data_IF_040715296110
#
_entry.id   IF_040715296110
#
_cell.length_a   1.000
_cell.length_b   1.000
_cell.length_c   1.000
_cell.angle_alpha   90.00
_cell.angle_beta   90.00
_cell.angle_gamma   90.00
#
_symmetry.space_group_name_H-M   'P 1'
#
loop_
_entity.id
_entity.type
_entity.pdbx_description
1 polymer ?
#
# COMPACT_ATOMS: atom_id res chain seq x y z
N UNK A 1 26.68 -45.18 -21.53
CA UNK A 1 27.00 -44.49 -20.87
C UNK A 1 25.44 -43.43 -20.96
N UNK A 2 24.50 -43.44 -20.64
CA UNK A 2 23.26 -42.78 -20.88
C UNK A 2 22.90 -41.62 -20.06
N UNK A 3 23.07 -40.68 -20.97
CA UNK A 3 22.76 -39.19 -20.77
C UNK A 3 21.59 -38.76 -19.82
N UNK A 4 21.69 -38.60 -18.94
CA UNK A 4 19.86 -37.93 -18.04
C UNK A 4 19.98 -36.93 -18.98
N UNK A 5 18.67 -36.67 -19.65
CA UNK A 5 18.03 -35.49 -20.18
C UNK A 5 16.98 -35.52 -19.08
N UNK A 6 17.66 -34.11 -18.66
CA UNK A 6 16.17 -33.43 -17.61
C UNK A 6 15.58 -32.96 -18.17
N UNK A 7 14.35 -33.88 -18.10
CA UNK A 7 12.95 -33.32 -18.37
C UNK A 7 12.80 -31.34 -17.51
N UNK A 8 13.22 -30.63 -17.67
CA UNK A 8 12.40 -29.24 -17.17
C UNK A 8 10.99 -29.19 -17.60
N UNK A 9 9.92 -30.02 -17.04
CA UNK A 9 8.73 -29.25 -17.55
C UNK A 9 8.84 -28.22 -17.64
N UNK A 10 7.90 -27.18 -18.67
CA UNK A 10 8.25 -25.92 -17.96
C UNK A 10 7.09 -25.25 -17.27
N UNK A 11 7.50 -24.73 -16.21
CA UNK A 11 6.34 -24.31 -15.35
C UNK A 11 5.17 -23.69 -16.47
N UNK A 12 4.07 -23.34 -15.99
CA UNK A 12 3.02 -22.64 -16.86
C UNK A 12 3.52 -21.38 -16.71
N UNK A 13 3.61 -20.53 -17.77
CA UNK A 13 3.89 -19.18 -17.52
C UNK A 13 1.94 -18.63 -16.91
N UNK A 14 2.61 -17.41 -15.96
CA UNK A 14 1.45 -16.62 -15.56
C UNK A 14 1.10 -15.79 -16.94
N UNK A 15 -0.58 -16.12 -16.82
CA UNK A 15 -1.36 -15.28 -17.54
C UNK A 15 -1.51 -14.09 -16.95
N UNK A 16 -1.56 -12.65 -17.78
CA UNK A 16 -1.92 -11.43 -17.65
C UNK A 16 -3.67 -11.29 -18.35
N UNK A 17 -4.60 -11.65 -17.18
CA UNK A 17 -5.89 -11.31 -18.18
C UNK A 17 -6.42 -10.07 -18.37
N UNK A 18 -5.51 -8.88 -18.36
CA UNK A 18 -5.93 -8.02 -18.19
C UNK A 18 -4.84 -6.88 -19.37
N UNK A 19 -3.84 -8.08 -19.61
CA UNK A 19 -2.69 -7.06 -20.29
C UNK A 19 -1.87 -5.85 -19.88
N UNK A 20 -2.12 -5.16 -20.89
CA UNK A 20 -1.62 -3.31 -20.36
C UNK A 20 -2.44 -2.68 -19.78
N UNK A 21 -3.93 -3.31 -20.08
CA UNK A 21 -4.84 -2.37 -19.19
C UNK A 21 -5.23 -2.11 -18.31
N UNK A 22 -5.07 -0.84 -17.67
CA UNK A 22 -5.38 -0.46 -16.41
C UNK A 22 -6.54 0.72 -16.19
N UNK A 23 -7.08 0.98 -14.95
CA UNK A 23 -8.40 1.67 -14.74
C UNK A 23 -7.59 3.27 -15.17
N UNK A 24 -7.94 4.46 -15.01
CA UNK A 24 -7.26 5.42 -15.52
C UNK A 24 -7.63 6.27 -14.08
N UNK A 25 -7.18 7.08 -14.16
CA UNK A 25 -7.16 7.80 -12.46
C UNK A 25 -7.98 8.26 -11.71
N UNK A 26 -8.68 7.59 -10.95
CA UNK A 26 -9.93 8.07 -10.12
C UNK A 26 -11.23 7.27 -10.73
N UNK A 27 -10.90 5.60 -11.53
CA UNK A 27 -11.75 5.49 -12.08
C UNK A 27 -11.09 3.93 -11.59
N UNK A 28 -12.32 2.83 -11.51
CA UNK A 28 -12.22 1.32 -10.90
C UNK A 28 -12.70 0.79 -12.10
N UNK A 29 -12.09 -0.87 -12.08
CA UNK A 29 -12.17 -2.12 -12.78
C UNK A 29 -12.54 -3.03 -11.98
N UNK A 30 -13.88 -3.88 -12.45
CA UNK A 30 -14.39 -4.75 -11.58
C UNK A 30 -13.63 -6.44 -12.26
N UNK A 31 -12.77 -6.76 -11.50
CA UNK A 31 -11.52 -7.78 -11.69
C UNK A 31 -12.28 -9.50 -11.29
N UNK A 32 -13.53 -9.16 -10.61
CA UNK A 32 -14.28 -10.10 -9.54
C UNK A 32 -15.26 -10.20 -9.37
N UNK A 33 -16.28 -10.60 -9.21
CA UNK A 33 -17.47 -10.28 -8.82
C UNK A 33 -17.37 -9.12 -7.18
N UNK A 34 -17.81 -8.53 -7.20
CA UNK A 34 -17.85 -7.00 -6.09
C UNK A 34 -16.08 -7.20 -5.72
N UNK A 35 -14.89 -7.54 -6.56
CA UNK A 35 -13.70 -6.72 -6.05
C UNK A 35 -13.76 -5.58 -7.06
N UNK A 36 -13.07 -4.65 -7.21
CA UNK A 36 -12.19 -3.51 -8.11
C UNK A 36 -11.65 -3.14 -8.01
N UNK A 37 -10.74 -3.11 -8.89
CA UNK A 37 -9.20 -2.59 -9.05
C UNK A 37 -9.08 -1.37 -9.37
N UNK A 38 -8.12 -0.28 -8.61
CA UNK A 38 -7.70 0.94 -8.68
C UNK A 38 -6.51 1.13 -8.89
N UNK A 39 -5.70 2.38 -9.85
CA UNK A 39 -4.37 2.69 -9.39
C UNK A 39 -4.40 3.72 -9.28
N UNK A 40 -3.06 3.74 -8.38
CA UNK A 40 -3.04 5.45 -7.97
C UNK A 40 -1.35 5.47 -8.32
N UNK A 41 -1.18 6.94 -8.80
CA UNK A 41 0.21 7.11 -9.59
C UNK A 41 0.84 7.41 -8.47
N UNK A 42 2.18 7.20 -8.75
CA UNK A 42 3.46 7.50 -7.79
C UNK A 42 4.56 7.93 -8.23
N UNK A 43 5.13 9.09 -7.70
CA UNK A 43 5.94 9.62 -8.65
C UNK A 43 7.47 8.84 -8.99
N UNK A 44 7.96 7.13 -9.20
CA UNK A 44 8.63 6.56 -8.92
C UNK A 44 9.24 5.54 -10.31
N UNK A 45 10.13 4.64 -10.76
CA UNK A 45 10.07 3.66 -11.31
C UNK A 45 8.24 3.10 -11.34
N UNK A 46 8.12 2.68 -10.74
CA UNK A 46 7.03 1.85 -10.49
C UNK A 46 5.63 2.50 -11.42
N UNK A 47 5.58 3.58 -11.38
CA UNK A 47 4.56 4.73 -11.99
C UNK A 47 3.07 4.37 -11.35
N UNK A 48 2.80 3.12 -10.33
CA UNK A 48 1.23 3.15 -10.00
C UNK A 48 1.66 2.12 -9.33
N UNK A 49 0.52 2.12 -8.05
CA UNK A 49 0.46 1.06 -7.14
C UNK A 49 -1.37 0.80 -7.06
N UNK A 50 -1.74 -0.51 -7.12
CA UNK A 50 -2.75 -1.22 -7.18
C UNK A 50 -3.33 -1.15 -6.04
N UNK A 51 -4.50 -0.75 -5.53
CA UNK A 51 -5.45 -1.06 -4.58
C UNK A 51 -6.44 -1.26 -5.01
N UNK A 52 -7.53 -2.11 -4.11
CA UNK A 52 -8.37 -2.71 -4.35
C UNK A 52 -10.08 -2.41 -3.80
N UNK A 53 -11.24 -1.97 -3.38
CA UNK A 53 -11.99 -2.09 -3.34
C UNK A 53 -13.12 -3.26 -3.08
N UNK A 54 -13.52 -3.66 -2.25
CA UNK A 54 -14.17 -5.17 -2.18
C UNK A 54 -15.75 -4.49 -1.87
N UNK A 55 -16.94 -4.66 -2.44
CA UNK A 55 -18.40 -4.82 -2.11
C UNK A 55 -18.62 -5.88 -0.91
N UNK A 56 -19.19 -5.31 0.25
CA UNK A 56 -19.82 -6.22 1.10
C UNK A 56 -21.17 -6.36 1.00
N UNK A 57 -22.05 -5.33 -0.08
CA UNK A 57 -23.27 -5.29 -0.10
C UNK A 57 -23.96 -4.10 0.84
N UNK A 58 -23.84 -3.81 1.78
CA UNK A 58 -23.83 -2.89 2.61
C UNK A 58 -22.68 -1.79 3.19
N UNK A 59 -21.47 -1.72 2.23
CA UNK A 59 -20.37 -1.19 3.01
C UNK A 59 -19.08 -1.36 1.78
N UNK A 60 -18.12 -0.59 1.72
CA UNK A 60 -16.72 -0.90 1.13
C UNK A 60 -16.06 -1.57 2.05
N UNK A 61 -15.01 -2.19 1.71
CA UNK A 61 -13.55 -2.21 2.47
C UNK A 61 -12.54 -1.78 1.23
N UNK A 62 -11.30 -1.15 1.54
CA UNK A 62 -10.23 -0.54 0.39
C UNK A 62 -9.32 -1.70 1.01
N UNK A 63 -8.47 -2.17 0.23
CA UNK A 63 -7.27 -2.88 0.66
C UNK A 63 -5.97 -1.60 0.00
N UNK A 64 -5.13 -1.45 0.62
CA UNK A 64 -4.33 0.12 0.49
C UNK A 64 -4.86 0.96 -0.45
N UNK A 65 -4.16 2.16 0.11
CA UNK A 65 -4.86 3.88 -0.45
C UNK A 65 -3.90 4.56 -1.08
N UNK A 66 -2.73 4.00 -1.51
CA UNK A 66 -1.30 4.96 -2.60
C UNK A 66 -0.90 6.45 -1.49
N UNK A 67 -0.10 6.71 -1.64
CA UNK A 67 0.68 7.92 -1.19
C UNK A 67 -0.03 9.11 -1.03
N UNK A 68 0.01 10.35 -0.41
CA UNK A 68 -0.62 11.53 0.13
C UNK A 68 -0.47 12.44 -1.05
N UNK A 69 -0.89 12.39 -2.13
CA UNK A 69 0.07 13.08 -3.49
C UNK A 69 -1.82 13.93 -3.61
N UNK A 70 -2.01 14.95 -4.60
CA UNK A 70 -3.28 15.66 -4.41
C UNK A 70 -3.65 15.08 -5.50
N UNK A 71 -3.29 14.40 -6.80
CA UNK A 71 -3.80 13.64 -7.76
C UNK A 71 -4.31 12.58 -7.16
N UNK A 72 -3.94 11.53 -5.83
CA UNK A 72 -4.04 10.50 -5.27
C UNK A 72 -5.46 10.67 -4.29
N UNK A 73 -5.70 12.02 -4.10
CA UNK A 73 -6.61 12.22 -3.15
C UNK A 73 -7.71 12.72 -4.02
N UNK A 74 -7.19 13.05 -5.21
CA UNK A 74 -8.11 13.38 -6.39
C UNK A 74 -9.03 12.74 -6.89
N UNK A 75 -8.37 11.16 -7.05
CA UNK A 75 -8.63 10.08 -7.22
C UNK A 75 -9.64 9.12 -6.43
N UNK A 76 -8.95 9.34 -5.30
CA UNK A 76 -9.86 8.95 -4.20
C UNK A 76 -11.40 9.82 -4.05
N UNK A 77 -11.33 11.04 -4.22
CA UNK A 77 -12.80 11.92 -4.25
C UNK A 77 -13.36 11.54 -4.90
N UNK A 78 -13.12 11.38 -6.61
CA UNK A 78 -13.71 10.45 -7.68
C UNK A 78 -14.42 9.34 -7.30
N UNK A 79 -13.51 8.21 -7.01
CA UNK A 79 -13.69 7.29 -6.60
C UNK A 79 -14.90 7.13 -5.23
N UNK A 80 -14.96 7.51 -4.28
CA UNK A 80 -16.10 8.29 -3.20
C UNK A 80 -17.20 8.48 -3.81
N UNK A 81 -16.67 9.31 -4.67
CA UNK A 81 -18.06 10.10 -5.05
C UNK A 81 -19.09 9.13 -5.94
N UNK A 82 -18.25 7.96 -6.80
CA UNK A 82 -19.21 7.91 -7.86
C UNK A 82 -19.06 5.93 -7.34
N UNK A 83 -18.26 5.47 -6.79
CA UNK A 83 -18.21 4.00 -6.43
C UNK A 83 -19.01 3.99 -5.33
N UNK A 84 -18.10 4.61 -4.20
CA UNK A 84 -19.06 4.38 -2.93
C UNK A 84 -20.00 5.43 -2.43
N UNK A 85 -20.23 5.95 -3.13
CA UNK A 85 -21.78 6.56 -2.94
C UNK A 85 -22.87 5.82 -2.60
N UNK A 86 -23.97 6.49 -1.33
CA UNK A 86 -25.05 5.32 -0.39
C UNK A 86 -24.30 4.06 -0.26
N UNK A 87 -23.00 4.18 0.28
CA UNK A 87 -22.82 3.06 1.61
C UNK A 87 -21.35 3.28 2.14
N UNK A 88 -21.30 2.82 3.05
CA UNK A 88 -20.61 3.40 4.52
C UNK A 88 -18.76 3.02 3.56
N UNK A 89 -17.61 3.64 3.68
CA UNK A 89 -16.11 2.49 3.16
C UNK A 89 -16.27 2.11 5.20
N UNK A 90 -16.20 1.22 5.05
CA UNK A 90 -16.24 0.49 6.86
C UNK A 90 -14.48 0.44 6.67
N UNK A 91 -14.26 0.16 6.20
CA UNK A 91 -12.45 -0.49 6.92
C UNK A 91 -11.52 -0.07 5.80
N UNK A 92 -10.35 0.66 6.21
CA UNK A 92 -9.27 0.35 5.45
C UNK A 92 -8.10 -0.55 5.89
N UNK A 93 -7.96 -1.94 4.83
CA UNK A 93 -6.89 -3.02 5.42
C UNK A 93 -5.46 -2.40 4.45
N UNK A 94 -4.02 -1.94 5.09
CA UNK A 94 -2.93 -1.82 4.52
C UNK A 94 -2.63 -3.31 5.02
N UNK A 95 -1.99 -3.65 3.65
CA UNK A 95 -0.99 -5.04 3.25
C UNK A 95 0.29 -5.18 4.48
N UNK A 96 1.11 -3.54 4.25
CA UNK A 96 2.19 -3.16 4.66
C UNK A 96 2.48 -1.36 5.02
N UNK A 97 3.31 -1.04 5.65
CA UNK A 97 3.61 0.58 6.29
C UNK A 97 4.34 1.27 5.03
N UNK A 98 4.67 0.99 3.83
CA UNK A 98 5.69 1.83 3.05
C UNK A 98 4.29 2.90 2.41
N UNK A 99 4.65 4.14 2.28
CA UNK A 99 3.87 5.10 1.89
C UNK A 99 2.97 5.03 0.55
N UNK A 100 3.31 4.13 -0.76
CA UNK A 100 2.67 3.82 -1.42
C UNK A 100 1.65 3.45 -1.08
N UNK A 101 1.63 2.62 -0.06
CA UNK A 101 0.48 1.33 0.48
C UNK A 101 -0.83 2.06 1.59
N UNK A 102 -0.06 2.27 2.90
CA UNK A 102 -0.59 3.31 3.94
C UNK A 102 -0.65 5.08 3.54
N UNK A 103 -0.20 4.91 2.83
CA UNK A 103 -0.10 6.90 2.84
C UNK A 103 -1.36 7.33 2.41
N UNK A 104 -2.86 7.18 2.66
CA UNK A 104 -3.75 7.95 2.42
C UNK A 104 -4.73 6.98 3.77
N UNK A 105 -4.33 6.22 4.45
CA UNK A 105 -5.31 4.96 5.33
C UNK A 105 -5.67 6.38 6.21
N UNK A 106 -4.98 7.25 6.56
CA UNK A 106 -5.01 8.41 8.03
C UNK A 106 -6.38 9.37 6.74
N UNK A 107 -6.03 9.64 5.93
CA UNK A 107 -6.68 10.14 5.18
C UNK A 107 -8.25 10.20 5.15
N UNK A 108 -8.41 8.71 4.62
CA UNK A 108 -9.53 8.41 4.20
C UNK A 108 -10.44 8.03 5.56
N UNK A 109 -9.63 7.69 7.01
CA UNK A 109 -10.16 7.45 8.26
C UNK A 109 -10.80 8.78 8.41
N UNK A 110 -10.69 9.68 8.52
CA UNK A 110 -10.84 10.97 8.46
C UNK A 110 -11.79 11.44 7.73
N UNK A 111 -11.91 11.25 6.47
CA UNK A 111 -13.15 11.91 5.66
C UNK A 111 -14.17 10.65 5.92
N UNK A 112 -14.30 9.41 6.01
CA UNK A 112 -15.02 8.86 5.68
C UNK A 112 -15.32 7.88 7.04
N UNK A 113 -14.72 7.96 8.36
CA UNK A 113 -15.01 7.30 9.18
C UNK A 113 -14.32 5.34 9.71
N UNK A 114 -13.76 5.27 8.48
CA UNK A 114 -13.35 3.99 8.41
C UNK A 114 -12.04 3.89 8.70
N UNK A 115 -12.65 2.25 9.63
CA UNK A 115 -11.41 1.95 10.68
C UNK A 115 -10.14 1.14 9.71
N UNK A 116 -9.24 1.51 10.22
CA UNK A 116 -7.69 1.00 10.11
C UNK A 116 -7.45 -0.37 10.23
N UNK A 117 -7.33 -1.33 9.43
CA UNK A 117 -6.94 -2.72 9.69
C UNK A 117 -5.35 -3.16 8.98
N UNK A 118 -4.75 -3.61 10.14
CA UNK A 118 -3.26 -3.49 9.88
C UNK A 118 -2.60 -4.80 10.90
N UNK A 119 -1.50 -5.39 10.71
CA UNK A 119 -0.45 -5.83 11.51
C UNK A 119 0.10 -4.99 12.75
N UNK A 120 -0.14 -5.60 13.56
CA UNK A 120 0.73 -4.82 14.88
C UNK A 120 1.89 -4.28 14.53
N UNK A 121 3.00 -4.90 13.95
CA UNK A 121 4.49 -4.60 13.49
C UNK A 121 4.52 -3.87 12.81
N UNK A 122 3.72 -3.91 11.62
CA UNK A 122 3.56 -2.37 10.07
C UNK A 122 3.56 -1.63 10.80
N UNK A 123 1.63 -1.30 11.76
CA UNK A 123 1.72 0.02 12.56
C UNK A 123 2.22 0.36 13.47
N UNK A 124 2.98 -0.17 14.20
CA UNK A 124 4.46 0.26 14.89
C UNK A 124 5.01 0.71 14.45
N UNK A 125 5.80 0.09 13.41
CA UNK A 125 6.86 0.35 12.68
C UNK A 125 6.39 1.82 11.99
N UNK A 126 5.57 2.09 11.09
CA UNK A 126 5.10 3.22 10.57
C UNK A 126 4.76 4.34 11.59
N UNK A 127 4.38 3.90 12.77
CA UNK A 127 3.95 5.46 13.71
C UNK A 127 5.65 6.02 14.51
N UNK A 128 6.53 4.66 14.57
CA UNK A 128 7.80 5.24 15.03
C UNK A 128 8.46 5.83 13.95
N UNK A 129 8.78 5.04 12.57
CA UNK A 129 9.32 5.95 11.24
C UNK A 129 8.80 7.45 10.96
N UNK A 130 7.30 7.39 11.27
CA UNK A 130 6.35 9.04 11.46
C UNK A 130 7.09 9.78 12.60
N UNK A 131 6.98 9.42 13.64
CA UNK A 131 7.98 9.98 14.41
C UNK A 131 9.31 10.63 14.43
N UNK A 132 9.75 9.93 13.79
CA UNK A 132 11.58 10.54 13.36
C UNK A 132 11.33 11.78 12.15
N UNK A 133 10.67 11.84 12.05
CA UNK A 133 10.16 12.78 10.60
C UNK A 133 11.15 14.14 10.78
N UNK A 134 11.90 14.78 10.19
CA UNK A 134 13.04 15.70 10.21
C UNK A 134 14.10 15.31 11.08
N UNK A 135 14.14 13.87 11.87
CA UNK A 135 15.57 13.80 12.25
C UNK A 135 16.99 13.42 11.57
N UNK A 136 17.65 13.55 12.12
CA UNK A 136 18.93 13.51 10.85
C UNK A 136 19.76 11.72 11.40
N UNK A 137 19.78 11.40 10.49
CA UNK A 137 20.73 10.01 10.21
C UNK A 137 21.38 9.94 11.45
N UNK A 138 21.29 8.46 12.23
CA UNK A 138 21.74 8.04 13.35
C UNK A 138 23.65 8.17 12.95
N UNK A 139 24.37 8.18 14.14
CA UNK A 139 26.08 7.89 13.57
C UNK A 139 26.35 6.53 13.50
N UNK A 140 25.64 5.69 14.23
CA UNK A 140 25.44 4.32 14.05
C UNK A 140 25.13 3.57 13.07
N UNK A 141 23.88 4.13 12.38
CA UNK A 141 23.70 3.75 11.02
C UNK A 141 24.78 4.13 9.84
N UNK A 142 25.33 5.92 10.03
CA UNK A 142 26.69 5.63 8.89
C UNK A 142 27.72 4.94 9.47
N UNK A 143 28.13 4.58 10.41
CA UNK A 143 29.32 3.53 10.93
C UNK A 143 28.91 2.32 10.19
N UNK A 144 27.51 2.02 10.24
CA UNK A 144 27.19 0.75 9.79
C UNK A 144 27.07 0.31 8.19
N UNK A 145 27.24 1.56 7.46
CA UNK A 145 27.12 1.36 5.78
C UNK A 145 28.53 1.61 5.53
N UNK A 146 29.10 2.78 6.51
CA UNK A 146 31.19 2.62 6.07
C UNK A 146 31.18 1.19 6.31
N UNK A 147 31.12 0.96 6.97
CA UNK A 147 31.72 -0.95 6.84
C UNK A 147 31.09 -1.57 6.39
N UNK A 148 29.92 -1.67 5.68
CA UNK A 148 29.59 -2.51 4.89
C UNK A 148 30.66 -2.17 3.54
N UNK A 149 31.10 -1.09 3.47
CA UNK A 149 31.63 -0.34 2.47
C UNK A 149 30.84 0.22 1.32
N UNK A 150 29.81 1.31 1.90
CA UNK A 150 29.27 2.37 1.32
C UNK A 150 30.32 3.68 1.17
N UNK A 151 30.03 3.89 0.06
CA UNK A 151 31.22 4.81 -0.85
C UNK A 151 30.16 6.37 -0.41
N UNK A 152 31.00 7.79 -0.18
CA UNK A 152 30.48 8.52 0.42
C UNK A 152 29.22 9.37 0.17
N UNK A 153 29.10 9.15 -1.43
CA UNK A 153 27.41 9.62 -1.81
C UNK A 153 26.63 8.72 -1.67
N UNK A 154 26.56 7.51 -1.55
CA UNK A 154 25.40 6.75 -0.89
C UNK A 154 25.15 7.13 0.40
N UNK A 155 26.17 6.96 0.84
CA UNK A 155 26.26 7.97 2.86
C UNK A 155 25.05 8.81 2.88
N UNK A 156 25.96 9.97 1.74
CA UNK A 156 24.98 11.57 1.64
C UNK A 156 23.66 11.09 1.28
N UNK A 157 23.66 10.49 0.22
CA UNK A 157 21.83 10.17 -0.14
C UNK A 157 20.83 9.82 0.97
N UNK A 158 21.94 8.58 1.52
CA UNK A 158 21.30 8.22 2.48
C UNK A 158 20.75 9.28 3.87
N UNK A 159 21.59 10.84 4.28
CA UNK A 159 21.54 11.53 5.32
C UNK A 159 20.57 12.49 4.54
N UNK A 160 20.71 12.78 3.39
CA UNK A 160 19.57 13.47 2.96
C UNK A 160 17.66 13.08 2.63
N UNK A 161 17.70 11.50 2.67
CA UNK A 161 16.38 10.54 2.61
C UNK A 161 16.19 10.39 3.85
N UNK A 162 17.07 10.57 5.19
CA UNK A 162 16.74 10.06 6.43
C UNK A 162 15.53 10.71 6.96
N UNK A 163 14.53 10.60 8.56
CA UNK A 163 14.03 11.32 8.29
C UNK A 163 12.66 11.64 7.66
N UNK A 164 12.69 11.58 6.36
CA UNK A 164 11.54 11.55 5.15
C UNK A 164 10.40 11.00 5.08
N UNK A 165 10.28 9.72 5.97
CA UNK A 165 9.41 8.55 5.43
C UNK A 165 7.87 9.47 5.97
N UNK A 166 7.72 9.84 7.18
CA UNK A 166 6.42 10.33 7.64
C UNK A 166 5.93 12.00 6.94
N UNK A 167 6.54 12.21 5.76
CA UNK A 167 6.32 12.86 4.76
C UNK A 167 5.41 12.28 3.54
N UNK A 168 5.72 11.15 3.73
CA UNK A 168 4.63 10.13 2.80
C UNK A 168 3.35 9.70 3.37
N UNK A 169 3.49 9.55 4.73
CA UNK A 169 1.97 9.31 5.83
C UNK A 169 1.03 10.20 6.19
N UNK A 170 -0.20 10.46 5.57
CA UNK A 170 -1.09 11.08 6.28
C UNK A 170 -0.90 10.77 7.55
N UNK A 171 -0.86 11.50 8.65
CA UNK A 171 -1.19 10.94 10.00
C UNK A 171 -2.46 9.81 10.15
N UNK A 172 -1.94 8.86 11.25
CA UNK A 172 -2.73 7.52 10.89
C UNK A 172 -3.49 7.13 11.97
N UNK A 173 -4.58 6.64 12.52
CA UNK A 173 -5.51 7.24 13.46
C UNK A 173 -4.84 6.34 14.59
N UNK A 174 -5.24 6.72 15.94
CA UNK A 174 -4.63 6.70 16.88
C UNK A 174 -5.35 5.13 17.35
N UNK A 175 -6.71 4.71 16.68
CA UNK A 175 -6.47 3.04 17.13
C UNK A 175 -6.62 2.15 15.76
N UNK A 176 -6.38 1.27 15.71
CA UNK A 176 -6.51 0.18 14.56
C UNK A 176 -7.02 -1.20 15.09
N UNK A 177 -7.92 -2.10 13.88
CA UNK A 177 -7.97 -3.19 14.47
C UNK A 177 -6.64 -4.24 13.74
N UNK A 178 -6.19 -4.92 14.90
CA UNK A 178 -4.79 -5.75 14.73
C UNK A 178 -5.57 -7.08 13.75
N UNK A 179 -4.55 -7.21 12.50
CA UNK A 179 -4.54 -8.52 11.84
C UNK A 179 -3.46 -9.23 12.09
N UNK A 180 -3.42 -10.51 11.94
CA UNK A 180 -2.48 -11.46 12.51
C UNK A 180 -2.88 -12.66 11.10
N UNK A 181 -1.62 -13.58 11.15
CA UNK A 181 -1.78 -14.48 10.15
C UNK A 181 -2.52 -15.61 10.81
N UNK A 182 -3.55 -16.08 9.52
CA UNK A 182 -4.36 -17.07 9.70
C UNK A 182 -5.95 -16.78 10.23
N UNK A 183 -5.89 -14.96 10.34
CA UNK A 183 -7.28 -14.61 10.43
C UNK A 183 -8.06 -14.78 9.27
N UNK A 184 -8.94 -14.91 8.93
CA UNK A 184 -9.89 -14.66 8.06
C UNK A 184 -11.62 -13.71 8.39
N UNK A 185 -10.92 -12.91 6.74
CA UNK A 185 -11.98 -11.69 6.90
C UNK A 185 -13.17 -11.88 6.06
N UNK A 186 -14.60 -12.13 6.70
CA UNK A 186 -15.61 -12.39 5.65
C UNK A 186 -15.75 -10.85 4.96
N UNK A 187 -16.34 -10.55 3.83
CA UNK A 187 -16.82 -9.33 2.81
C UNK A 187 -18.20 -9.39 2.80
N UNK A 188 -19.24 -9.21 3.32
CA UNK A 188 -20.93 -9.44 2.98
C UNK A 188 -21.01 -10.50 2.98
N UNK A 189 -21.44 -11.27 2.26
CA UNK A 189 -21.87 -12.67 1.69
C UNK A 189 -20.82 -13.16 0.84
N UNK A 190 -19.88 -12.89 0.59
CA UNK A 190 -18.71 -13.47 -0.09
C UNK A 190 -17.16 -13.62 1.02
N UNK A 191 -17.38 -14.87 0.78
CA UNK A 191 -15.85 -15.76 1.99
C UNK A 191 -14.89 -15.74 0.71
#
# INVERSE_FOLDING_TARGET
>A
MDGLQSKTAGRPRPTYPFGEERPASGETMEIAPGVYWACMDVPFALKWVNVFLIDEGDGWTVVDTGMPLDETKGAWRKILADKVRGAPLKRVIATHMHPDHIGLAGWLHRKTGAELWISRLEYVTCRMLCADTGREAPDAAIQFFERAGWQSHHIDAYRERFGGFGRGVSRLPDSFTRLTGGDEITFGSNV
#
